data_IF_891202701909
#
_entry.id   IF_891202701909
#
_cell.length_a   1.000
_cell.length_b   1.000
_cell.length_c   1.000
_cell.angle_alpha   90.00
_cell.angle_beta   90.00
_cell.angle_gamma   90.00
#
_symmetry.space_group_name_H-M   'P 1'
#
loop_
_entity.id
_entity.type
_entity.pdbx_description
1 polymer ?
#
# COMPACT_ATOMS: atom_id res chain seq x y z
N UNK A 1 3.36 -13.69 8.61
CA UNK A 1 2.06 -13.83 8.01
C UNK A 1 2.27 -13.50 6.84
N UNK A 2 3.04 -12.95 5.83
CA UNK A 2 3.11 -12.71 4.24
C UNK A 2 2.44 -14.02 4.07
N UNK A 3 2.58 -15.11 3.78
CA UNK A 3 1.96 -16.54 3.43
C UNK A 3 0.53 -16.37 3.42
N UNK A 4 -0.10 -16.32 4.55
CA UNK A 4 -1.38 -15.81 4.86
C UNK A 4 -1.93 -14.83 4.03
N UNK A 5 -1.61 -13.55 3.83
CA UNK A 5 -2.03 -12.64 3.11
C UNK A 5 -2.18 -13.21 2.11
N UNK A 6 -0.75 -14.26 1.10
CA UNK A 6 -0.93 -14.29 0.06
C UNK A 6 -1.87 -15.50 -0.45
N UNK A 7 -2.28 -15.70 0.51
CA UNK A 7 -3.28 -17.27 0.19
C UNK A 7 -4.71 -16.66 0.58
N UNK A 8 -4.74 -15.86 1.42
CA UNK A 8 -6.44 -15.15 1.16
C UNK A 8 -6.42 -14.29 0.27
N UNK A 9 -5.51 -13.11 -0.11
CA UNK A 9 -5.70 -12.49 -1.42
C UNK A 9 -5.78 -13.32 -2.83
N UNK A 10 -4.92 -14.14 -2.99
CA UNK A 10 -5.20 -15.56 -3.92
C UNK A 10 -7.12 -16.05 -4.10
N UNK A 11 -7.35 -16.27 -2.83
CA UNK A 11 -9.01 -16.95 -2.62
C UNK A 11 -9.95 -15.29 -2.98
N UNK A 12 -9.57 -14.65 -2.85
CA UNK A 12 -9.78 -13.25 -2.75
C UNK A 12 -10.33 -12.79 -4.59
N UNK A 13 -9.48 -13.23 -5.35
CA UNK A 13 -9.50 -13.09 -6.89
C UNK A 13 -8.23 -12.39 -7.12
N UNK A 14 -7.48 -11.71 -6.04
CA UNK A 14 -6.72 -10.94 -6.99
C UNK A 14 -5.55 -11.59 -7.74
N UNK A 15 -5.20 -10.92 -8.16
CA UNK A 15 -4.56 -11.37 -9.57
C UNK A 15 -2.59 -11.68 -8.58
N UNK A 16 -1.59 -12.23 -9.26
CA UNK A 16 -0.36 -13.02 -8.70
C UNK A 16 0.48 -11.73 -8.23
N UNK A 17 0.38 -10.77 -8.69
CA UNK A 17 0.76 -9.69 -8.45
C UNK A 17 0.30 -8.59 -7.34
N UNK A 18 -0.51 -8.56 -7.12
CA UNK A 18 -1.37 -7.86 -6.34
C UNK A 18 -1.58 -8.26 -5.20
N UNK A 19 -1.54 -10.10 -5.36
CA UNK A 19 -1.72 -10.57 -4.20
C UNK A 19 0.02 -10.97 -3.00
N UNK A 20 0.85 -10.65 -4.03
CA UNK A 20 2.07 -10.69 -3.38
C UNK A 20 2.68 -9.15 -2.80
N UNK A 21 2.04 -8.51 -3.36
CA UNK A 21 2.55 -6.81 -2.68
C UNK A 21 1.77 -6.06 -1.68
N UNK A 22 0.86 -6.57 -1.73
CA UNK A 22 -0.20 -7.33 -0.34
C UNK A 22 0.46 -7.73 1.11
N UNK A 23 1.00 -8.84 0.15
CA UNK A 23 1.63 -10.06 0.65
C UNK A 23 2.78 -9.23 1.81
N UNK A 24 3.81 -8.62 0.59
CA UNK A 24 5.26 -8.18 1.36
C UNK A 24 5.28 -6.47 2.04
N UNK A 25 3.95 -6.10 2.08
CA UNK A 25 3.54 -4.77 2.75
C UNK A 25 3.16 -4.71 4.14
N UNK A 26 2.40 -5.95 3.87
CA UNK A 26 1.78 -5.93 5.20
C UNK A 26 2.95 -7.46 6.11
N UNK A 27 4.00 -7.71 5.20
CA UNK A 27 4.97 -8.66 5.83
C UNK A 27 5.45 -8.38 6.94
N UNK A 28 5.67 -6.85 7.23
CA UNK A 28 6.56 -6.37 8.32
C UNK A 28 6.52 -6.64 9.47
N UNK A 29 7.44 -6.68 10.59
CA UNK A 29 7.34 -7.03 11.78
C UNK A 29 6.78 -5.89 12.48
N UNK A 30 5.65 -5.51 13.04
CA UNK A 30 5.36 -3.89 13.64
C UNK A 30 5.97 -3.86 15.13
N UNK A 31 6.15 -2.05 15.15
CA UNK A 31 7.06 -2.12 15.89
C UNK A 31 6.86 -2.55 17.70
N UNK A 32 5.50 -3.00 17.85
CA UNK A 32 4.63 -3.21 18.52
C UNK A 32 5.38 -4.78 19.47
N UNK A 33 6.28 -5.36 18.09
CA UNK A 33 7.08 -6.50 19.03
C UNK A 33 8.19 -5.89 19.88
N UNK A 34 8.40 -4.91 19.89
CA UNK A 34 9.56 -4.23 21.07
C UNK A 34 8.61 -4.33 22.01
N UNK A 35 7.79 -3.49 22.23
CA UNK A 35 6.59 -3.28 23.29
C UNK A 35 5.96 -4.64 23.92
N UNK A 36 5.53 -6.03 23.17
CA UNK A 36 5.54 -6.96 23.64
C UNK A 36 6.85 -7.63 24.48
N UNK A 37 7.64 -7.74 23.83
CA UNK A 37 8.56 -8.62 24.27
C UNK A 37 9.91 -8.09 25.90
N UNK A 38 9.53 -6.28 25.46
CA UNK A 38 10.06 -5.60 26.71
C UNK A 38 9.00 -5.59 27.95
N UNK A 39 7.38 -6.43 28.05
CA UNK A 39 7.04 -6.90 28.66
C UNK A 39 6.87 -7.90 29.22
N UNK A 40 7.72 -9.08 28.25
CA UNK A 40 7.66 -10.33 28.86
C UNK A 40 8.79 -10.76 29.76
N UNK A 41 9.24 -10.02 29.35
CA UNK A 41 10.88 -9.47 29.98
C UNK A 41 10.88 -9.41 31.24
N UNK A 42 10.26 -7.81 31.40
CA UNK A 42 9.45 -7.44 32.43
C UNK A 42 8.70 -8.20 33.69
N UNK A 43 8.08 -8.92 33.28
CA UNK A 43 7.46 -9.87 33.78
C UNK A 43 7.85 -11.26 33.81
N UNK A 44 9.16 -11.78 33.56
CA UNK A 44 9.65 -12.70 34.11
C UNK A 44 9.51 -13.83 33.33
N UNK A 45 8.85 -13.72 31.90
CA UNK A 45 8.02 -14.75 31.65
C UNK A 45 9.49 -15.27 30.41
N UNK A 46 10.39 -14.45 30.19
CA UNK A 46 11.51 -14.62 29.19
C UNK A 46 12.59 -13.78 29.46
N UNK A 47 14.09 -14.67 29.69
CA UNK A 47 15.03 -13.92 30.12
C UNK A 47 15.86 -13.01 29.14
N UNK A 48 16.63 -12.18 29.83
CA UNK A 48 17.42 -11.64 28.93
C UNK A 48 18.01 -11.34 27.71
N UNK A 49 18.61 -12.74 27.32
CA UNK A 49 19.47 -12.97 26.17
C UNK A 49 18.37 -13.53 25.06
N UNK A 50 16.83 -14.30 25.78
CA UNK A 50 15.86 -14.47 24.82
C UNK A 50 15.36 -13.02 24.02
N UNK A 51 15.70 -11.62 25.08
CA UNK A 51 14.71 -10.60 24.67
C UNK A 51 15.73 -10.03 23.54
N UNK A 52 17.18 -10.37 24.02
CA UNK A 52 17.67 -9.60 22.82
C UNK A 52 17.38 -10.19 21.70
N UNK A 53 17.86 -11.87 21.67
CA UNK A 53 17.39 -12.28 20.06
C UNK A 53 16.05 -12.23 19.66
N UNK A 54 15.07 -11.91 20.52
CA UNK A 54 13.66 -11.48 19.60
C UNK A 54 13.68 -10.28 18.94
N UNK A 55 14.39 -9.23 19.38
CA UNK A 55 14.50 -7.98 19.15
C UNK A 55 15.46 -8.13 18.13
N UNK A 56 16.79 -8.66 18.14
CA UNK A 56 17.23 -8.50 16.75
C UNK A 56 16.59 -9.28 15.52
N UNK A 57 15.69 -10.41 15.62
CA UNK A 57 14.89 -11.02 14.76
C UNK A 57 14.54 -10.02 14.20
N UNK A 58 13.19 -8.96 15.04
CA UNK A 58 12.84 -8.24 14.43
C UNK A 58 13.03 -7.38 13.76
N UNK A 59 14.48 -6.69 14.28
CA UNK A 59 15.05 -5.59 13.66
C UNK A 59 15.68 -5.97 11.90
N UNK A 60 16.40 -7.05 12.05
CA UNK A 60 16.97 -8.02 10.66
C UNK A 60 15.27 -8.38 9.84
N UNK A 61 14.30 -8.83 10.59
CA UNK A 61 12.98 -8.68 9.34
C UNK A 61 12.90 -7.10 8.93
N UNK A 62 12.61 -6.51 9.55
CA UNK A 62 12.28 -5.10 9.01
C UNK A 62 13.42 -4.50 8.25
N UNK A 63 14.32 -4.31 8.70
CA UNK A 63 15.71 -4.22 7.46
C UNK A 63 15.53 -4.85 6.46
N UNK A 64 15.36 -6.39 6.06
CA UNK A 64 15.02 -7.23 5.29
C UNK A 64 14.16 -6.66 3.95
N UNK A 65 12.72 -6.55 4.47
CA UNK A 65 11.53 -6.49 4.16
C UNK A 65 11.96 -5.60 2.92
N UNK A 66 12.29 -4.30 2.93
CA UNK A 66 12.37 -3.34 1.60
C UNK A 66 13.67 -3.71 1.03
N UNK A 67 14.78 -4.03 1.08
CA UNK A 67 15.30 -4.86 0.55
C UNK A 67 14.68 -6.26 -0.56
N UNK A 68 13.73 -7.10 -0.29
CA UNK A 68 12.75 -7.93 -0.83
C UNK A 68 11.72 -6.99 -2.08
N UNK A 69 11.36 -6.02 -1.52
CA UNK A 69 10.31 -5.36 -2.25
C UNK A 69 10.42 -4.57 -3.10
N UNK A 70 12.07 -4.36 -3.27
CA UNK A 70 12.65 -3.58 -4.36
C UNK A 70 13.09 -4.79 -5.59
N UNK A 71 13.56 -6.40 -4.54
CA UNK A 71 14.18 -7.00 -5.97
C UNK A 71 12.68 -7.48 -6.62
N UNK A 72 11.45 -7.76 -5.68
CA UNK A 72 10.62 -8.35 -6.26
C UNK A 72 9.92 -7.12 -7.43
N UNK A 73 9.98 -5.82 -7.05
CA UNK A 73 9.60 -5.48 -8.36
C UNK A 73 10.44 -4.69 -9.48
N UNK A 74 12.09 -5.25 -9.45
CA UNK A 74 12.30 -5.27 -10.46
C UNK A 74 12.25 -6.31 -11.54
N UNK A 75 11.65 -7.78 -10.59
CA UNK A 75 11.61 -9.12 -11.28
C UNK A 75 9.90 -9.07 -11.88
N UNK A 76 9.00 -8.37 -10.99
CA UNK A 76 7.46 -8.68 -11.27
C UNK A 76 7.46 -8.35 -12.46
N UNK A 77 6.49 -8.50 -13.16
CA UNK A 77 5.58 -8.45 -14.48
C UNK A 77 5.50 -7.01 -14.36
N UNK A 78 5.40 -5.68 -15.28
CA UNK A 78 4.21 -4.44 -15.40
C UNK A 78 2.98 -5.07 -15.00
N UNK A 79 2.01 -4.00 -13.93
CA UNK A 79 0.80 -4.61 -14.23
C UNK A 79 0.06 -4.26 -15.45
N UNK A 80 -0.59 -5.13 -15.85
CA UNK A 80 -1.38 -5.10 -16.90
C UNK A 80 -2.33 -4.04 -16.42
N UNK A 81 -2.44 -3.04 -17.08
CA UNK A 81 -3.68 -2.11 -16.88
C UNK A 81 -5.08 -2.58 -17.78
N UNK A 82 -5.91 -3.51 -16.83
CA UNK A 82 -6.86 -4.08 -17.75
C UNK A 82 -8.25 -2.71 -17.97
N UNK A 83 -8.07 -2.15 -19.10
CA UNK A 83 -9.25 -1.15 -19.85
C UNK A 83 -10.14 -1.78 -20.32
N UNK A 84 -10.63 -2.65 -19.86
CA UNK A 84 -11.92 -3.46 -20.25
C UNK A 84 -13.47 -2.68 -19.82
N UNK A 85 -13.98 -2.35 -19.77
CA UNK A 85 -14.99 -1.51 -19.91
C UNK A 85 -14.65 0.22 -19.41
N UNK A 86 -13.41 0.32 -19.40
CA UNK A 86 -12.99 1.86 -20.03
C UNK A 86 -13.41 3.02 -21.09
N UNK A 87 -14.50 3.60 -21.17
CA UNK A 87 -14.41 4.43 -21.89
C UNK A 87 -13.23 5.29 -22.67
N UNK A 88 -13.00 5.46 -23.83
CA UNK A 88 -12.10 6.44 -24.05
C UNK A 88 -12.28 7.60 -23.83
N UNK A 89 -11.47 8.45 -22.77
CA UNK A 89 -12.11 10.23 -22.67
C UNK A 89 -12.04 10.98 -24.19
N UNK A 90 -12.89 11.65 -25.09
CA UNK A 90 -12.96 11.79 -26.30
C UNK A 90 -12.85 13.60 -25.85
N UNK A 91 -12.20 14.25 -26.45
CA UNK A 91 -12.76 15.88 -26.09
C UNK A 91 -12.04 16.30 -24.79
N UNK A 92 -11.16 16.18 -24.09
CA UNK A 92 -10.45 16.52 -22.90
C UNK A 92 -9.65 17.45 -23.33
N UNK A 93 -10.10 19.09 -23.62
CA UNK A 93 -9.09 19.94 -23.85
C UNK A 93 -8.79 21.13 -22.61
N UNK A 94 -9.26 20.84 -21.30
CA UNK A 94 -9.11 21.27 -19.96
C UNK A 94 -7.53 21.34 -20.11
N UNK A 95 -7.08 22.31 -19.54
CA UNK A 95 -6.09 22.55 -18.51
C UNK A 95 -5.75 22.01 -17.06
N UNK A 96 -7.32 21.34 -16.69
CA UNK A 96 -7.09 20.82 -15.31
C UNK A 96 -8.48 19.41 -15.39
N UNK A 97 -7.51 18.60 -15.25
CA UNK A 97 -8.69 16.95 -14.91
C UNK A 97 -9.31 17.13 -13.71
N UNK A 98 -10.76 16.78 -13.26
CA UNK A 98 -11.07 16.85 -11.63
C UNK A 98 -11.92 15.56 -12.01
N UNK A 99 -11.11 14.65 -11.56
CA UNK A 99 -11.91 13.16 -10.89
C UNK A 99 -12.91 13.10 -9.51
N UNK A 100 -14.36 12.68 -10.16
CA UNK A 100 -15.32 12.70 -9.13
C UNK A 100 -15.77 14.33 -8.81
N UNK A 101 -17.34 14.54 -9.44
CA UNK A 101 -17.74 15.32 -9.14
C UNK A 101 -18.82 15.44 -7.95
N UNK A 102 -18.67 15.06 -7.03
CA UNK A 102 -19.29 15.50 -5.76
C UNK A 102 -18.84 16.28 -5.30
N UNK A 103 -20.06 17.15 -3.76
CA UNK A 103 -20.44 18.41 -2.88
C UNK A 103 -19.15 19.29 -3.17
N UNK A 104 -17.81 18.19 -2.94
CA UNK A 104 -16.48 19.17 -2.37
C UNK A 104 -15.89 19.83 -4.07
N UNK A 105 -15.84 18.78 -4.98
CA UNK A 105 -15.86 18.85 -6.59
C UNK A 105 -16.04 20.31 -7.16
N UNK A 106 -17.59 20.10 -6.55
CA UNK A 106 -18.70 21.72 -6.92
C UNK A 106 -17.86 22.61 -6.26
N UNK A 107 -17.33 22.74 -5.30
CA UNK A 107 -16.65 23.85 -4.55
C UNK A 107 -15.40 24.24 -4.97
N UNK A 108 -14.45 23.11 -5.32
CA UNK A 108 -12.98 23.46 -5.67
C UNK A 108 -13.22 23.75 -6.84
N UNK A 109 -14.14 23.66 -8.16
CA UNK A 109 -14.02 23.94 -9.30
C UNK A 109 -14.70 25.17 -9.97
N UNK A 110 -15.40 26.13 -8.65
CA UNK A 110 -15.79 27.30 -8.73
C UNK A 110 -14.37 28.33 -9.02
N UNK A 111 -13.33 28.07 -8.51
CA UNK A 111 -12.35 29.05 -7.80
C UNK A 111 -11.64 28.94 -9.22
N UNK A 112 -11.40 27.77 -10.27
CA UNK A 112 -10.74 27.80 -11.23
C UNK A 112 -11.70 28.29 -12.36
N UNK A 113 -12.80 27.73 -12.44
CA UNK A 113 -14.37 28.77 -13.57
C UNK A 113 -13.74 30.18 -13.40
N UNK A 114 -13.59 30.49 -11.90
CA UNK A 114 -14.03 32.09 -11.75
C UNK A 114 -12.44 32.86 -12.10
N UNK A 115 -11.19 32.02 -12.64
CA UNK A 115 -10.08 32.33 -13.05
C UNK A 115 -9.99 32.22 -14.96
N UNK A 116 -11.03 31.47 -15.06
CA UNK A 116 -10.90 31.28 -16.92
C UNK A 116 -10.18 30.10 -17.25
N UNK A 117 -10.08 29.24 -16.44
CA UNK A 117 -8.90 28.24 -16.34
C UNK A 117 -10.56 27.20 -16.80
N UNK A 118 -10.27 26.60 -18.21
CA UNK A 118 -10.89 25.16 -18.81
C UNK A 118 -10.78 24.20 -18.03
N UNK A 119 -11.96 23.20 -17.24
CA UNK A 119 -11.88 22.43 -16.65
C UNK A 119 -12.54 20.94 -17.01
N UNK A 120 -11.76 20.05 -17.47
CA UNK A 120 -12.74 18.54 -18.10
C UNK A 120 -12.93 18.10 -16.80
N UNK A 121 -13.76 17.60 -16.02
CA UNK A 121 -14.32 16.39 -15.61
C UNK A 121 -14.79 15.44 -15.90
N UNK A 122 -14.39 14.65 -15.18
CA UNK A 122 -15.00 12.55 -15.17
C UNK A 122 -15.25 12.65 -13.69
N UNK A 123 -16.84 11.97 -13.58
CA UNK A 123 -17.69 11.15 -12.81
C UNK A 123 -17.46 9.64 -12.77
#
# INVERSE_FOLDING_TARGET
>A
KALCIYVVARIMGSDHAQALDRGVLMAQGGEFAFVLFSAAASAGVINLEINANFTAVVVLSMALTPLVVLVYKRIAPKPTVNMDGVDEAEGLSGSVLLIGFGRFGQVASQSLLARDVDVTIID
#
